data_IF_815667548480
#
_entry.id   IF_815667548480
#
_cell.length_a   1.000
_cell.length_b   1.000
_cell.length_c   1.000
_cell.angle_alpha   90.00
_cell.angle_beta   90.00
_cell.angle_gamma   90.00
#
_symmetry.space_group_name_H-M   'P 1'
#
loop_
_entity.id
_entity.type
_entity.pdbx_description
1 polymer ?
#
# COMPACT_ATOMS: atom_id res chain seq x y z
N UNK A 1 -78.55 -4.34 -8.92
CA UNK A 1 -80.07 -4.02 -9.57
C UNK A 1 -79.35 -3.54 -11.36
N UNK A 2 -79.35 -4.02 -12.39
CA UNK A 2 -79.84 -3.89 -13.42
C UNK A 2 -79.11 -5.16 -14.48
N UNK A 3 -79.80 -6.24 -14.93
CA UNK A 3 -80.22 -6.79 -15.79
C UNK A 3 -79.55 -6.07 -17.18
N UNK A 4 -78.83 -7.08 -18.15
CA UNK A 4 -79.46 -6.87 -19.78
C UNK A 4 -78.65 -8.81 -20.04
N UNK A 5 -79.64 -9.61 -20.64
CA UNK A 5 -79.29 -10.48 -21.17
C UNK A 5 -78.91 -10.04 -22.40
N UNK A 6 -78.11 -11.26 -23.66
CA UNK A 6 -78.03 -11.87 -24.50
C UNK A 6 -77.85 -13.14 -25.10
N UNK A 7 -78.67 -14.10 -25.66
CA UNK A 7 -78.15 -15.79 -25.58
C UNK A 7 -77.30 -15.56 -27.02
N UNK A 8 -76.67 -16.55 -27.23
CA UNK A 8 -76.55 -17.43 -28.40
C UNK A 8 -76.06 -18.51 -28.59
N UNK A 9 -75.97 -19.81 -28.79
CA UNK A 9 -75.60 -20.97 -29.51
C UNK A 9 -74.64 -21.71 -28.76
N UNK A 10 -74.47 -22.88 -28.45
CA UNK A 10 -74.85 -24.55 -28.72
C UNK A 10 -73.51 -25.29 -29.07
N UNK A 11 -72.75 -25.91 -28.42
CA UNK A 11 -72.37 -26.91 -28.69
C UNK A 11 -71.76 -27.76 -27.33
N UNK A 12 -72.60 -28.70 -26.50
CA UNK A 12 -71.45 -29.89 -25.78
C UNK A 12 -70.96 -30.85 -26.48
N UNK A 13 -69.97 -31.03 -25.70
CA UNK A 13 -69.39 -32.50 -24.94
C UNK A 13 -68.13 -32.83 -24.12
N UNK A 14 -69.00 -33.11 -23.25
CA UNK A 14 -68.47 -33.57 -21.99
C UNK A 14 -67.66 -34.73 -22.17
N UNK A 15 -66.48 -35.04 -22.64
CA UNK A 15 -65.39 -36.13 -22.24
C UNK A 15 -64.13 -36.04 -21.43
N UNK A 16 -64.67 -36.26 -19.98
CA UNK A 16 -64.22 -37.69 -19.39
C UNK A 16 -62.81 -37.68 -18.77
N UNK A 17 -62.96 -37.57 -17.63
CA UNK A 17 -61.18 -37.70 -17.04
C UNK A 17 -61.16 -39.50 -16.50
N UNK A 18 -60.05 -39.49 -16.56
CA UNK A 18 -59.36 -40.42 -16.09
C UNK A 18 -59.12 -42.07 -16.98
N UNK A 19 -58.26 -42.63 -17.56
CA UNK A 19 -56.90 -42.25 -16.63
C UNK A 19 -56.23 -43.47 -17.04
N UNK A 20 -55.14 -43.46 -17.71
CA UNK A 20 -53.76 -44.27 -17.58
C UNK A 20 -52.67 -44.18 -17.61
N UNK A 21 -51.56 -44.36 -17.03
CA UNK A 21 -50.50 -43.68 -17.20
C UNK A 21 -49.52 -44.02 -18.41
N UNK A 22 -48.96 -42.88 -18.86
CA UNK A 22 -47.31 -43.12 -20.05
C UNK A 22 -46.37 -42.64 -19.18
N UNK A 23 -45.34 -43.16 -18.67
CA UNK A 23 -43.81 -42.92 -18.33
C UNK A 23 -43.13 -42.16 -19.54
N UNK A 24 -43.46 -40.77 -19.54
CA UNK A 24 -42.47 -39.85 -20.05
C UNK A 24 -41.04 -39.83 -19.22
N UNK A 25 -40.44 -40.48 -19.88
CA UNK A 25 -38.25 -39.99 -19.71
C UNK A 25 -38.47 -38.99 -19.35
N UNK A 26 -38.59 -38.07 -18.39
CA UNK A 26 -37.94 -36.43 -18.44
C UNK A 26 -36.30 -36.84 -18.32
N UNK A 27 -35.23 -36.50 -19.45
CA UNK A 27 -34.07 -36.26 -19.75
C UNK A 27 -33.84 -35.33 -18.72
N UNK A 28 -33.06 -35.58 -17.86
CA UNK A 28 -33.09 -34.57 -16.36
C UNK A 28 -31.37 -34.39 -17.28
N UNK A 29 -31.38 -33.48 -17.85
CA UNK A 29 -30.33 -31.93 -18.51
C UNK A 29 -30.24 -31.37 -17.35
N UNK A 30 -28.66 -32.23 -16.33
CA UNK A 30 -28.14 -31.46 -15.36
C UNK A 30 -27.29 -30.55 -16.51
N UNK A 31 -27.92 -29.26 -16.42
CA UNK A 31 -27.28 -27.98 -16.81
C UNK A 31 -26.10 -28.17 -15.92
N UNK A 32 -25.14 -29.01 -15.16
CA UNK A 32 -24.12 -28.05 -14.67
C UNK A 32 -23.54 -26.82 -15.05
N UNK A 33 -24.29 -26.04 -14.15
CA UNK A 33 -23.39 -24.81 -13.51
C UNK A 33 -22.25 -24.43 -13.83
N UNK A 34 -21.68 -24.48 -14.74
CA UNK A 34 -20.22 -24.53 -14.91
C UNK A 34 -19.85 -23.16 -13.84
N UNK A 35 -19.28 -23.33 -12.76
CA UNK A 35 -18.81 -22.20 -11.91
C UNK A 35 -17.68 -21.74 -12.78
N UNK A 36 -17.82 -20.23 -13.28
CA UNK A 36 -16.82 -19.94 -13.98
C UNK A 36 -15.93 -19.86 -12.77
N UNK A 37 -14.71 -20.17 -13.07
CA UNK A 37 -13.46 -20.24 -12.49
C UNK A 37 -13.00 -18.84 -12.46
N UNK A 38 -12.93 -18.00 -12.17
CA UNK A 38 -12.40 -16.57 -11.85
C UNK A 38 -10.09 -16.90 -11.67
N UNK A 39 -10.08 -16.11 -12.90
CA UNK A 39 -8.28 -16.59 -12.90
C UNK A 39 -7.53 -16.06 -12.21
N UNK A 40 -6.86 -16.06 -11.87
CA UNK A 40 -5.69 -15.24 -11.43
C UNK A 40 -5.17 -14.06 -11.70
N UNK A 41 -5.33 -14.00 -12.95
CA UNK A 41 -5.03 -12.71 -13.66
C UNK A 41 -6.59 -11.61 -13.73
N UNK A 42 -7.74 -12.07 -13.81
CA UNK A 42 -8.98 -11.84 -13.60
C UNK A 42 -9.17 -10.76 -11.98
N UNK A 43 -8.15 -11.96 -11.21
CA UNK A 43 -8.77 -11.66 -9.61
C UNK A 43 -7.54 -9.68 -9.46
N UNK A 44 -6.47 -10.27 -10.07
CA UNK A 44 -5.25 -9.24 -10.05
C UNK A 44 -5.54 -7.75 -10.82
N UNK A 45 -6.20 -8.14 -11.55
CA UNK A 45 -7.32 -7.01 -12.90
C UNK A 45 -8.21 -6.14 -11.77
N UNK A 46 -8.96 -7.15 -10.77
CA UNK A 46 -9.92 -6.28 -10.12
C UNK A 46 -9.69 -6.12 -8.79
N UNK A 47 -8.81 -6.28 -7.96
CA UNK A 47 -7.92 -5.52 -6.72
C UNK A 47 -7.23 -4.40 -7.26
N UNK A 48 -6.56 -4.39 -8.13
CA UNK A 48 -5.85 -3.36 -9.09
C UNK A 48 -6.36 -2.05 -9.21
N UNK A 49 -7.48 -2.24 -9.99
CA UNK A 49 -8.62 -1.57 -10.45
C UNK A 49 -9.39 -0.81 -8.94
N UNK A 50 -10.02 -1.51 -8.06
CA UNK A 50 -10.90 -1.37 -6.90
C UNK A 50 -10.02 -0.39 -6.15
N UNK A 51 -8.99 -0.67 -5.96
CA UNK A 51 -8.02 -0.08 -4.82
C UNK A 51 -6.80 1.54 -5.79
N UNK A 52 -7.07 1.45 -7.19
CA UNK A 52 -6.62 2.14 -7.97
C UNK A 52 -8.01 3.22 -7.66
N UNK A 53 -9.11 3.35 -7.70
CA UNK A 53 -9.93 4.42 -7.60
C UNK A 53 -10.51 4.98 -5.96
N UNK A 54 -9.37 4.10 -5.29
CA UNK A 54 -8.81 5.03 -3.86
C UNK A 54 -8.48 6.41 -4.34
N UNK A 55 -7.30 6.66 -4.98
CA UNK A 55 -6.49 7.66 -5.15
C UNK A 55 -6.84 7.93 -6.92
N UNK A 56 -8.02 7.40 -7.48
CA UNK A 56 -8.92 8.19 -8.22
C UNK A 56 -9.72 8.91 -8.00
N UNK A 57 -10.61 8.17 -7.71
CA UNK A 57 -11.89 8.77 -7.51
C UNK A 57 -12.32 9.30 -6.03
N UNK A 58 -11.35 8.68 -4.73
CA UNK A 58 -11.36 8.99 -4.09
C UNK A 58 -10.68 9.92 -3.05
N UNK A 59 -9.74 10.62 -4.24
CA UNK A 59 -8.47 11.91 -4.39
C UNK A 59 -9.48 12.78 -3.35
N UNK A 60 -8.57 13.94 -2.81
CA UNK A 60 -8.92 15.17 -2.53
C UNK A 60 -9.50 15.98 -3.67
N UNK A 61 -10.45 16.53 -3.90
CA UNK A 61 -10.59 17.28 -4.88
C UNK A 61 -10.00 18.31 -5.19
N UNK A 62 -9.60 18.85 -4.76
CA UNK A 62 -8.68 20.08 -4.66
C UNK A 62 -7.28 20.07 -5.19
N UNK A 63 -6.55 19.35 -4.13
CA UNK A 63 -5.40 18.88 -4.57
C UNK A 63 -5.14 17.46 -5.62
N UNK A 64 -6.03 16.55 -5.98
CA UNK A 64 -5.99 15.37 -6.38
C UNK A 64 -4.77 14.70 -5.50
N UNK A 65 -4.87 14.72 -4.72
CA UNK A 65 -3.41 13.94 -3.68
C UNK A 65 -4.52 13.10 -2.70
N UNK A 66 -3.82 11.86 -2.16
CA UNK A 66 -4.87 10.93 -1.48
C UNK A 66 -5.45 11.18 0.15
N UNK A 67 -6.39 11.19 0.41
CA UNK A 67 -7.15 11.43 1.43
C UNK A 67 -6.52 10.47 2.43
N UNK A 68 -6.03 10.83 4.00
CA UNK A 68 -5.45 9.96 4.93
C UNK A 68 -6.09 9.02 5.02
N UNK A 69 -7.53 9.07 4.96
CA UNK A 69 -8.61 7.90 5.03
C UNK A 69 -9.75 8.47 4.54
N UNK A 70 -10.52 6.81 4.36
CA UNK A 70 -11.66 7.30 3.59
C UNK A 70 -12.92 6.21 4.56
N UNK A 71 -14.04 6.68 4.77
CA UNK A 71 -14.92 5.90 5.48
C UNK A 71 -16.33 5.92 4.97
N UNK A 72 -16.67 5.02 4.08
CA UNK A 72 -18.56 5.06 3.58
C UNK A 72 -19.22 4.96 4.82
N UNK A 73 -18.95 5.02 6.19
CA UNK A 73 -20.15 5.01 6.99
C UNK A 73 -20.38 6.68 7.37
N UNK A 74 -19.71 7.32 6.77
CA UNK A 74 -19.12 9.43 6.87
C UNK A 74 -18.59 8.99 8.42
N UNK A 75 -18.48 8.50 9.25
CA UNK A 75 -17.90 8.55 10.78
C UNK A 75 -16.46 9.17 11.29
N UNK A 76 -15.91 9.90 11.20
CA UNK A 76 -15.01 10.69 11.11
C UNK A 76 -14.61 11.19 12.71
N UNK A 77 -14.57 10.32 13.47
CA UNK A 77 -14.04 10.97 15.16
C UNK A 77 -12.97 11.62 15.59
N UNK A 78 -11.75 11.73 14.47
CA UNK A 78 -10.32 12.14 14.65
C UNK A 78 -10.19 12.90 13.37
N UNK A 79 -10.18 14.10 13.32
CA UNK A 79 -9.82 14.94 11.70
C UNK A 79 -10.79 14.60 10.80
N UNK A 80 -10.32 16.10 10.13
CA UNK A 80 -11.78 16.21 9.00
C UNK A 80 -11.37 15.24 7.55
N UNK A 81 -12.56 14.56 7.03
CA UNK A 81 -12.35 14.04 5.85
C UNK A 81 -11.72 14.08 4.69
N UNK A 82 -11.28 15.18 4.62
CA UNK A 82 -10.42 15.66 3.75
C UNK A 82 -8.98 16.49 3.81
N UNK A 83 -8.43 15.57 4.81
CA UNK A 83 -7.15 15.87 5.37
C UNK A 83 -6.42 14.63 4.19
N UNK A 84 -5.30 14.98 3.36
CA UNK A 84 -4.53 15.09 2.63
C UNK A 84 -2.83 14.38 3.37
N UNK A 85 -2.70 13.20 3.33
CA UNK A 85 -1.54 12.19 4.15
C UNK A 85 -0.13 12.51 2.53
N UNK A 86 0.80 12.98 3.06
CA UNK A 86 2.33 12.92 2.13
C UNK A 86 2.68 11.86 1.82
N UNK A 87 3.07 10.45 2.64
CA UNK A 87 3.24 9.44 2.37
C UNK A 87 2.49 8.61 1.55
N UNK A 88 0.78 8.06 1.80
CA UNK A 88 0.06 7.89 1.22
C UNK A 88 0.08 8.45 0.04
N UNK A 89 0.06 9.56 -0.11
CA UNK A 89 0.00 10.31 -1.92
C UNK A 89 1.35 9.40 -2.58
N UNK A 90 2.40 9.68 -2.20
CA UNK A 90 3.95 9.02 -2.55
C UNK A 90 3.59 8.09 -3.70
N UNK A 91 2.43 6.58 -2.55
CA UNK A 91 2.35 5.76 -3.12
C UNK A 91 0.68 5.63 -4.15
N UNK A 92 0.14 6.69 -3.98
CA UNK A 92 -0.95 6.98 -4.70
C UNK A 92 -0.55 8.06 -5.95
N UNK A 93 0.61 8.58 -6.55
CA UNK A 93 0.89 9.08 -7.49
C UNK A 93 1.63 7.49 -8.52
N UNK A 94 2.01 6.62 -7.77
CA UNK A 94 2.25 5.70 -8.72
C UNK A 94 1.34 4.96 -8.48
N UNK A 95 0.26 5.06 -8.00
CA UNK A 95 -1.46 4.51 -8.52
C UNK A 95 -1.65 4.78 -9.30
N UNK A 96 -1.56 5.94 -9.64
CA UNK A 96 -2.09 6.79 -11.07
C UNK A 96 -0.96 6.01 -12.25
N UNK A 97 -0.06 5.73 -12.08
CA UNK A 97 0.69 5.11 -12.87
C UNK A 97 -0.24 3.38 -13.59
N UNK A 98 -0.08 3.21 -12.64
CA UNK A 98 -0.81 1.72 -12.51
C UNK A 98 -2.42 1.71 -13.40
N UNK A 99 -2.67 2.84 -13.34
CA UNK A 99 -4.14 2.99 -13.75
C UNK A 99 -4.30 3.70 -15.60
N UNK A 100 -2.40 4.13 -15.98
CA UNK A 100 -2.43 4.39 -17.37
C UNK A 100 -2.08 2.54 -18.07
N UNK A 101 -1.17 1.98 -17.46
CA UNK A 101 -0.42 0.91 -17.93
C UNK A 101 -0.79 -0.19 -17.95
N UNK A 102 -2.50 0.07 -17.12
CA UNK A 102 -3.63 -1.50 -17.17
C UNK A 102 -5.11 -0.95 -17.69
N UNK A 103 -4.86 0.54 -18.34
CA UNK A 103 -6.11 1.08 -19.16
C UNK A 103 -6.83 1.33 -18.57
N UNK A 104 -6.84 1.35 -16.90
CA UNK A 104 -7.98 2.27 -16.50
C UNK A 104 -8.68 3.62 -16.79
N UNK A 105 -7.19 4.63 -17.35
CA UNK A 105 -7.70 6.00 -17.45
C UNK A 105 -6.70 6.08 -18.42
N UNK A 106 -6.58 7.02 -19.28
CA UNK A 106 -5.98 7.03 -20.52
C UNK A 106 -4.62 8.10 -19.87
N UNK A 107 -3.70 8.13 -20.62
CA UNK A 107 -2.37 8.42 -20.25
C UNK A 107 -2.38 10.13 -20.13
N UNK A 108 -3.02 10.73 -20.99
CA UNK A 108 -3.46 12.07 -20.67
C UNK A 108 -4.37 12.64 -19.76
N UNK A 109 -5.22 11.66 -19.24
CA UNK A 109 -5.67 12.08 -17.58
C UNK A 109 -4.75 11.81 -16.74
N UNK A 110 -4.14 10.81 -16.41
CA UNK A 110 -3.10 10.34 -15.62
C UNK A 110 -1.89 11.83 -15.94
N UNK A 111 -1.53 12.00 -16.80
CA UNK A 111 -0.99 13.25 -16.67
C UNK A 111 -1.59 14.59 -16.36
N UNK A 112 -2.63 14.92 -16.74
CA UNK A 112 -3.27 15.71 -16.20
C UNK A 112 -3.37 15.89 -14.65
N UNK A 113 -3.70 14.85 -14.01
CA UNK A 113 -4.32 14.58 -12.45
C UNK A 113 -2.46 14.94 -11.78
N UNK A 114 -1.26 14.29 -12.34
CA UNK A 114 -0.03 14.12 -11.79
C UNK A 114 0.20 15.38 -11.74
N UNK A 115 0.04 16.07 -12.74
CA UNK A 115 0.43 17.94 -12.75
C UNK A 115 -0.48 18.96 -11.74
N UNK A 116 -1.32 18.67 -11.49
CA UNK A 116 -2.80 18.97 -10.65
C UNK A 116 -2.01 18.48 -8.91
N UNK A 117 -1.74 17.35 -9.03
CA UNK A 117 -0.68 16.77 -7.42
C UNK A 117 0.66 17.67 -7.67
N UNK A 118 1.31 18.04 -8.37
CA UNK A 118 2.56 19.06 -8.35
C UNK A 118 2.30 20.29 -8.27
N UNK A 119 1.27 20.82 -8.43
CA UNK A 119 0.98 22.26 -8.45
C UNK A 119 0.50 22.69 -6.98
N UNK A 120 -0.23 21.26 -6.51
CA UNK A 120 -0.38 21.37 -5.22
C UNK A 120 0.46 22.01 -4.44
N UNK A 121 1.66 20.29 -4.65
CA UNK A 121 2.96 20.36 -3.63
C UNK A 121 3.73 21.51 -3.66
N UNK A 122 4.07 22.20 -4.96
CA UNK A 122 4.74 23.55 -5.20
C UNK A 122 4.31 24.62 -4.26
N UNK A 123 3.25 24.27 -3.47
CA UNK A 123 2.80 26.13 -3.12
C UNK A 123 2.01 25.17 -1.63
N UNK A 124 2.16 23.95 -1.50
CA UNK A 124 2.30 23.44 0.24
C UNK A 124 2.81 23.92 1.11
N UNK A 125 2.60 23.61 2.28
CA UNK A 125 3.82 24.09 3.43
C UNK A 125 4.78 23.12 3.38
N UNK A 126 5.90 23.53 3.49
CA UNK A 126 6.98 22.77 3.85
C UNK A 126 7.92 23.29 4.34
N UNK A 127 9.07 22.67 5.61
CA UNK A 127 10.08 22.86 6.27
C UNK A 127 10.92 22.57 6.05
N UNK A 128 12.60 23.30 5.74
CA UNK A 128 13.52 22.80 5.26
C UNK A 128 13.40 21.63 3.95
N UNK A 129 12.39 21.95 3.26
CA UNK A 129 12.01 21.40 1.88
C UNK A 129 10.78 20.16 2.35
N UNK A 130 10.95 19.66 3.48
CA UNK A 130 10.51 18.82 4.10
C UNK A 130 8.78 18.80 3.81
N UNK A 131 8.20 17.86 3.26
CA UNK A 131 6.23 18.30 3.80
C UNK A 131 5.86 17.40 5.39
N UNK A 132 5.26 18.26 5.82
CA UNK A 132 4.16 17.23 7.25
C UNK A 132 4.15 16.50 6.85
N UNK A 133 3.37 15.82 7.85
CA UNK A 133 2.42 14.06 7.99
C UNK A 133 1.48 14.86 6.82
N UNK A 134 0.47 15.73 7.83
CA UNK A 134 -0.95 15.57 6.70
C UNK A 134 -0.78 17.09 6.41
N UNK A 135 -1.66 17.58 5.24
CA UNK A 135 -1.88 19.19 4.74
C UNK A 135 -3.50 19.38 4.95
N UNK A 136 -4.09 20.02 5.14
CA UNK A 136 -5.26 20.61 4.57
C UNK A 136 -5.47 21.00 3.06
N UNK A 137 -7.03 20.95 2.44
CA UNK A 137 -7.31 20.46 1.15
C UNK A 137 -6.28 22.41 0.86
N UNK A 138 -6.15 23.69 1.59
CA UNK A 138 -5.80 24.46 1.09
C UNK A 138 -4.06 24.49 1.16
N UNK A 139 -3.57 23.39 1.42
CA UNK A 139 -2.33 23.26 1.73
C UNK A 139 -1.10 23.95 2.52
N UNK A 140 -2.10 23.87 3.73
CA UNK A 140 -1.69 24.05 4.91
C UNK A 140 -1.58 23.20 5.75
N UNK A 141 0.04 23.00 6.67
CA UNK A 141 0.13 21.86 7.91
C UNK A 141 -0.96 21.98 8.64
N UNK A 142 -1.17 20.34 8.91
CA UNK A 142 -2.02 20.33 10.33
C UNK A 142 -1.34 19.34 11.38
N UNK A 143 -1.56 19.58 12.63
CA UNK A 143 -0.35 18.58 13.30
C UNK A 143 -0.99 17.30 13.23
N UNK A 144 -0.18 16.01 13.16
CA UNK A 144 -0.29 15.22 13.23
C UNK A 144 -0.74 14.36 14.51
N UNK A 145 0.14 15.06 15.33
CA UNK A 145 -0.22 15.49 17.30
C UNK A 145 0.30 16.74 17.92
N UNK A 146 0.63 17.10 19.07
CA UNK A 146 0.85 18.37 19.54
C UNK A 146 2.14 18.74 19.19
N UNK A 147 2.84 18.05 18.62
CA UNK A 147 4.44 18.62 18.75
C UNK A 147 4.97 18.08 16.93
N UNK A 148 3.92 17.52 16.57
CA UNK A 148 4.37 17.07 15.06
C UNK A 148 3.54 18.07 13.97
N UNK A 149 4.26 19.07 14.03
CA UNK A 149 3.16 20.27 13.33
C UNK A 149 4.69 20.81 12.50
N UNK A 150 5.07 19.88 11.88
CA UNK A 150 6.71 20.56 11.31
C UNK A 150 7.04 20.09 9.67
N UNK A 151 7.91 19.61 9.44
CA UNK A 151 8.41 18.51 8.44
C UNK A 151 8.33 17.35 8.70
N UNK A 152 8.09 16.32 8.64
CA UNK A 152 8.08 15.02 8.13
C UNK A 152 8.79 14.30 7.34
N UNK A 153 10.71 13.98 7.84
CA UNK A 153 11.25 13.38 6.79
C UNK A 153 10.69 12.23 6.11
N UNK A 154 10.17 10.71 6.82
CA UNK A 154 9.77 9.76 6.61
C UNK A 154 8.79 9.69 5.37
N UNK A 155 7.60 10.65 5.63
CA UNK A 155 6.65 10.90 4.80
C UNK A 155 6.89 11.29 3.75
N UNK A 156 7.58 12.36 3.83
CA UNK A 156 8.50 13.33 2.36
C UNK A 156 9.55 11.95 1.93
N UNK A 157 10.17 10.67 2.02
CA UNK A 157 10.49 9.95 1.79
C UNK A 157 9.70 9.33 0.91
N UNK A 158 8.18 9.04 1.29
CA UNK A 158 7.74 7.96 0.85
C UNK A 158 6.97 9.08 -0.57
N UNK A 159 6.99 9.92 -0.43
CA UNK A 159 6.37 10.95 -1.63
C UNK A 159 7.31 10.90 -2.74
N UNK A 160 8.89 11.29 -2.34
CA UNK A 160 9.57 11.19 -3.08
C UNK A 160 9.82 9.84 -4.13
N UNK A 161 9.60 8.87 -3.21
CA UNK A 161 9.99 7.88 -4.22
C UNK A 161 8.95 7.77 -5.29
N UNK A 162 7.52 8.13 -4.78
CA UNK A 162 6.86 8.16 -5.81
C UNK A 162 6.86 9.01 -6.63
N UNK A 163 7.75 10.33 -6.41
CA UNK A 163 7.26 11.27 -7.70
C UNK A 163 8.73 10.91 -8.49
N UNK A 164 10.03 10.53 -7.73
CA UNK A 164 11.16 9.83 -8.46
C UNK A 164 10.87 9.18 -9.09
N UNK A 165 9.75 8.12 -9.28
CA UNK A 165 8.81 6.90 -10.24
C UNK A 165 8.32 7.99 -11.13
N UNK A 166 7.44 8.89 -10.51
CA UNK A 166 6.78 9.61 -12.09
C UNK A 166 7.47 10.36 -12.98
N UNK A 167 8.94 11.10 -12.50
CA UNK A 167 9.53 11.87 -13.22
C UNK A 167 10.47 10.33 -14.08
N UNK A 168 10.41 9.29 -13.99
CA UNK A 168 11.36 8.54 -14.90
C UNK A 168 10.32 8.04 -15.66
N UNK A 169 8.99 7.73 -15.29
CA UNK A 169 8.25 7.50 -16.75
C UNK A 169 7.66 8.70 -17.68
N UNK A 170 7.96 9.69 -17.14
CA UNK A 170 7.57 10.78 -18.33
C UNK A 170 8.90 11.82 -18.56
N UNK A 171 10.30 11.25 -17.99
CA UNK A 171 11.63 11.90 -18.70
C UNK A 171 11.63 12.06 -20.17
N UNK A 172 11.20 11.02 -20.28
CA UNK A 172 11.46 10.36 -22.44
C UNK A 172 10.41 11.28 -23.21
N UNK A 173 9.00 11.27 -22.31
CA UNK A 173 8.04 11.35 -22.74
C UNK A 173 8.13 12.96 -23.81
N UNK A 174 6.41 13.36 -24.23
CA UNK A 174 6.34 14.94 -25.16
C UNK A 174 7.23 15.78 -23.96
N UNK A 175 6.53 16.96 -24.97
CA UNK A 175 7.12 18.35 -24.08
C UNK A 175 6.43 18.76 -22.73
N UNK A 176 5.06 18.35 -22.40
CA UNK A 176 4.41 18.55 -21.31
C UNK A 176 4.68 17.68 -20.19
N UNK A 177 5.14 16.16 -20.88
CA UNK A 177 5.82 15.17 -19.80
C UNK A 177 6.91 15.61 -18.99
N UNK A 178 7.46 16.11 -20.01
CA UNK A 178 9.14 15.95 -19.76
C UNK A 178 9.16 17.76 -18.70
N UNK A 179 8.28 18.77 -19.06
CA UNK A 179 7.49 19.88 -17.57
C UNK A 179 7.13 19.25 -16.27
N UNK A 180 6.50 18.60 -16.47
CA UNK A 180 5.76 17.50 -14.98
C UNK A 180 7.45 16.59 -14.63
N UNK A 181 7.92 16.37 -15.43
CA UNK A 181 9.48 15.70 -14.83
C UNK A 181 10.29 16.30 -14.35
N UNK A 182 10.66 17.61 -14.97
CA UNK A 182 11.65 18.75 -14.05
C UNK A 182 11.15 19.87 -13.11
N UNK A 183 9.70 19.53 -12.57
CA UNK A 183 9.32 20.33 -11.85
C UNK A 183 9.03 19.17 -10.68
N UNK A 184 8.95 18.12 -10.77
CA UNK A 184 9.42 17.11 -9.53
C UNK A 184 10.91 16.90 -9.09
N UNK A 185 11.78 16.92 -10.68
CA UNK A 185 12.79 17.11 -9.99
C UNK A 185 13.87 18.46 -9.38
N UNK A 186 13.01 19.43 -9.58
CA UNK A 186 13.33 20.55 -8.92
C UNK A 186 12.94 20.52 -7.38
N UNK A 187 11.37 20.08 -7.05
CA UNK A 187 10.81 19.46 -5.49
C UNK A 187 11.47 18.64 -5.07
N UNK A 188 11.92 17.23 -5.73
CA UNK A 188 13.50 16.63 -4.65
C UNK A 188 14.22 17.24 -4.63
N UNK A 189 15.13 18.08 -5.78
CA UNK A 189 16.48 18.76 -5.33
C UNK A 189 16.34 20.25 -4.16
N UNK A 190 15.35 20.21 -3.93
CA UNK A 190 14.60 21.30 -2.81
C UNK A 190 14.59 20.89 -1.20
N UNK A 191 14.61 19.37 -0.97
CA UNK A 191 14.62 18.77 -0.12
C UNK A 191 15.89 18.71 0.82
N UNK A 192 15.93 19.70 1.74
CA UNK A 192 17.01 19.78 2.54
C UNK A 192 17.19 18.61 3.64
N UNK A 193 17.67 17.20 3.13
CA UNK A 193 17.90 15.80 4.00
C UNK A 193 19.00 16.37 5.31
N UNK A 194 20.18 16.82 4.97
CA UNK A 194 21.52 17.23 5.63
C UNK A 194 21.03 18.44 6.81
N UNK A 195 19.65 19.41 6.69
CA UNK A 195 19.28 19.76 7.75
C UNK A 195 18.54 18.62 8.98
N UNK A 196 18.25 17.96 8.44
CA UNK A 196 17.03 16.83 9.18
C UNK A 196 18.67 15.80 10.01
N UNK A 197 19.71 15.90 9.91
CA UNK A 197 20.65 15.69 10.95
C UNK A 197 20.95 15.80 12.10
N UNK A 198 20.56 17.42 12.18
CA UNK A 198 20.76 18.43 13.40
C UNK A 198 22.36 18.45 13.49
N UNK A 199 23.22 18.21 12.68
CA UNK A 199 24.94 18.19 12.88
C UNK A 199 25.43 17.11 13.36
N UNK A 200 24.57 15.65 13.40
CA UNK A 200 24.84 14.56 14.09
C UNK A 200 24.97 13.40 12.90
N UNK A 201 25.57 12.07 13.31
CA UNK A 201 25.34 11.17 12.43
C UNK A 201 24.51 10.24 12.65
N UNK A 202 23.26 10.59 12.32
CA UNK A 202 21.26 10.14 12.43
C UNK A 202 20.71 11.40 11.86
N UNK A 203 19.88 10.70 10.74
CA UNK A 203 18.59 11.80 10.88
C UNK A 203 17.47 10.98 11.54
N UNK A 204 16.60 12.41 11.94
CA UNK A 204 15.88 12.70 12.49
C UNK A 204 14.50 12.61 12.05
N UNK A 205 13.39 11.97 12.18
CA UNK A 205 11.77 12.19 12.12
C UNK A 205 11.48 13.18 11.15
N UNK A 206 11.59 14.16 12.58
CA UNK A 206 10.68 15.74 12.73
C UNK A 206 11.47 16.85 12.82
N UNK A 207 11.35 17.93 12.37
CA UNK A 207 11.20 19.23 13.24
C UNK A 207 10.27 19.98 12.43
N UNK A 208 10.18 20.77 13.97
CA UNK A 208 8.88 22.23 13.93
C UNK A 208 9.57 23.27 13.89
N UNK A 209 8.92 24.41 13.11
CA UNK A 209 9.27 25.93 13.37
C UNK A 209 8.71 26.32 14.93
N UNK A 210 8.09 25.36 15.75
CA UNK A 210 7.60 26.01 16.95
C UNK A 210 8.15 24.92 18.13
N UNK A 211 8.49 24.04 17.54
CA UNK A 211 8.72 23.32 19.09
C UNK A 211 10.43 22.46 18.52
N UNK A 212 11.05 22.97 17.03
CA UNK A 212 12.20 22.64 16.86
C UNK A 212 12.57 21.09 17.21
N UNK A 213 13.34 20.79 17.82
CA UNK A 213 13.94 19.26 17.71
C UNK A 213 12.87 18.10 18.85
N UNK A 214 12.11 19.04 19.73
CA UNK A 214 11.92 18.40 21.29
C UNK A 214 10.79 17.13 20.61
N UNK A 215 10.51 16.81 19.19
CA UNK A 215 10.07 15.22 18.76
C UNK A 215 11.22 14.06 19.45
N UNK A 216 12.07 14.62 18.80
CA UNK A 216 13.14 13.92 19.42
C UNK A 216 13.63 12.67 19.09
N UNK A 217 12.87 12.31 17.85
CA UNK A 217 12.92 10.65 16.52
C UNK A 217 14.35 10.62 16.04
N UNK A 218 15.62 10.12 16.79
CA UNK A 218 16.77 9.62 15.37
C UNK A 218 16.09 8.28 14.94
N UNK A 219 16.48 8.15 14.05
CA UNK A 219 15.65 6.74 13.22
C UNK A 219 16.74 5.81 12.91
N UNK A 220 16.83 4.91 13.93
CA UNK A 220 17.80 3.33 13.46
C UNK A 220 17.07 2.81 12.77
N UNK A 221 17.28 1.91 12.34
CA UNK A 221 17.02 0.37 11.51
C UNK A 221 16.91 -0.93 12.56
N UNK A 222 16.53 -1.73 11.91
CA UNK A 222 15.70 -2.07 11.05
C UNK A 222 14.16 -1.67 10.68
N UNK A 223 13.33 -0.70 10.50
CA UNK A 223 12.23 -0.27 10.16
C UNK A 223 11.45 0.25 8.64
N UNK A 224 10.90 0.44 8.67
CA UNK A 224 9.87 0.77 7.31
C UNK A 224 11.03 2.08 6.41
N UNK A 225 11.89 2.77 6.80
CA UNK A 225 12.59 4.17 6.28
C UNK A 225 13.75 3.90 5.83
N UNK A 226 14.18 2.99 5.36
CA UNK A 226 15.44 2.64 4.68
C UNK A 226 15.44 3.82 3.41
N UNK A 227 14.19 3.55 2.90
CA UNK A 227 14.18 4.66 1.70
C UNK A 227 14.64 6.37 1.80
N UNK A 228 14.31 6.65 3.49
CA UNK A 228 14.88 7.97 3.49
C UNK A 228 16.45 7.95 3.52
N UNK A 229 17.12 7.30 4.20
CA UNK A 229 18.67 7.28 4.04
C UNK A 229 18.95 7.15 2.69
N UNK A 230 18.50 6.24 1.78
CA UNK A 230 18.52 5.81 0.48
C UNK A 230 18.65 7.40 -0.10
N UNK A 231 17.57 8.21 -0.18
CA UNK A 231 17.21 9.31 -0.53
C UNK A 231 17.95 10.62 -0.17
N UNK A 232 18.20 10.94 1.05
CA UNK A 232 19.44 11.19 1.39
C UNK A 232 20.54 11.28 1.19
N UNK A 233 20.70 10.32 1.26
CA UNK A 233 22.46 9.68 0.60
C UNK A 233 22.40 10.35 -1.39
N UNK A 234 21.50 10.19 -1.82
CA UNK A 234 21.14 10.39 -3.36
C UNK A 234 20.95 11.47 -3.48
N UNK A 235 20.33 12.41 -2.85
CA UNK A 235 20.46 13.93 -3.02
C UNK A 235 21.59 14.67 -3.86
N UNK A 236 20.98 15.38 -4.97
CA UNK A 236 22.31 16.12 -5.41
C UNK A 236 22.99 17.83 -4.82
N UNK A 237 21.56 17.45 -4.07
CA UNK A 237 22.20 19.46 -3.46
C UNK A 237 22.06 19.33 -1.57
N UNK A 238 21.67 18.27 -1.19
CA UNK A 238 21.92 18.18 0.15
C UNK A 238 21.85 16.83 1.06
N UNK A 239 23.21 16.02 0.70
CA UNK A 239 22.88 15.07 0.87
C UNK A 239 23.96 14.75 2.58
N UNK A 240 23.39 13.74 2.94
CA UNK A 240 24.20 13.23 4.33
C UNK A 240 25.65 12.49 3.75
N UNK A 241 26.03 12.43 4.86
CA UNK A 241 27.20 11.38 4.51
C UNK A 241 27.27 10.73 4.95
N UNK A 242 28.05 9.36 4.26
CA UNK A 242 28.08 7.88 4.44
C UNK A 242 27.84 7.37 5.99
N UNK A 243 29.20 8.67 6.85
CA UNK A 243 28.06 7.77 8.11
C UNK A 243 27.12 8.07 9.11
N UNK A 244 26.76 8.56 8.33
CA UNK A 244 24.82 9.00 9.25
C UNK A 244 24.23 7.29 8.58
N UNK A 245 24.34 7.02 7.68
CA UNK A 245 23.80 6.33 7.28
C UNK A 245 24.22 4.86 8.48
N UNK A 246 25.89 4.40 8.24
CA UNK A 246 26.46 3.67 9.18
C UNK A 246 26.09 3.86 10.65
N UNK A 247 26.12 4.87 11.48
CA UNK A 247 26.62 5.11 12.67
C UNK A 247 24.53 5.03 13.18
N UNK A 248 23.78 6.12 12.43
CA UNK A 248 22.45 6.42 12.60
C UNK A 248 21.75 4.84 12.08
N UNK A 249 21.53 4.90 10.84
CA UNK A 249 20.36 3.76 10.07
C UNK A 249 21.30 2.18 10.64
N UNK A 250 22.30 2.09 10.66
CA UNK A 250 22.88 0.51 10.69
C UNK A 250 23.42 0.42 12.39
N UNK A 251 23.09 1.87 13.00
CA UNK A 251 23.74 1.60 14.62
C UNK A 251 25.06 1.10 14.74
N UNK A 252 26.02 1.16 14.03
CA UNK A 252 27.57 0.43 13.74
C UNK A 252 27.78 -0.87 13.63
N UNK A 253 26.77 -0.96 13.10
CA UNK A 253 26.59 -2.80 12.62
C UNK A 253 26.00 -3.19 13.61
N UNK A 254 25.00 -3.08 14.83
CA UNK A 254 24.19 -3.60 15.75
C UNK A 254 22.95 -3.42 14.72
N UNK A 255 22.62 -3.06 13.90
CA UNK A 255 21.60 -3.45 13.02
C UNK A 255 21.55 -4.85 12.19
N UNK A 256 22.51 -5.87 12.41
CA UNK A 256 22.75 -7.12 11.59
C UNK A 256 22.51 -8.38 12.63
N UNK A 257 22.22 -7.95 14.26
CA UNK A 257 21.87 -8.98 14.91
C UNK A 257 20.12 -9.34 15.00
N UNK A 258 20.39 -10.35 13.86
CA UNK A 258 19.42 -11.01 13.60
C UNK A 258 18.83 -12.43 15.00
N UNK A 259 17.63 -13.13 14.19
CA UNK A 259 17.22 -13.92 14.97
C UNK A 259 16.83 -15.00 14.59
N UNK A 260 16.20 -16.50 14.45
CA UNK A 260 15.49 -16.88 13.83
C UNK A 260 14.26 -17.56 14.33
N UNK A 261 13.29 -16.95 13.55
CA UNK A 261 11.76 -17.22 14.31
C UNK A 261 11.07 -17.85 12.73
N UNK A 262 9.96 -19.18 13.34
CA UNK A 262 9.67 -20.33 12.30
C UNK A 262 10.75 -20.79 11.41
N UNK A 263 11.39 -20.75 12.25
CA UNK A 263 12.93 -21.65 11.17
C UNK A 263 13.17 -20.95 10.30
N UNK A 264 12.99 -19.14 10.07
CA UNK A 264 13.88 -18.29 9.25
C UNK A 264 14.80 -17.39 9.64
N UNK A 265 15.74 -17.09 9.41
CA UNK A 265 16.44 -15.54 9.85
C UNK A 265 16.04 -15.18 9.30
N UNK A 266 15.67 -13.60 10.30
CA UNK A 266 15.15 -12.60 10.35
C UNK A 266 16.06 -11.17 9.39
N UNK A 267 17.31 -11.86 9.32
CA UNK A 267 18.10 -10.97 8.51
C UNK A 267 18.78 -9.99 9.26
N UNK A 268 17.96 -8.94 9.67
CA UNK A 268 18.15 -7.53 10.42
C UNK A 268 17.67 -7.90 11.65
N UNK A 269 18.11 -6.94 12.54
CA UNK A 269 17.06 -6.59 13.65
C UNK A 269 16.13 -5.80 13.60
N UNK A 270 15.00 -6.33 13.42
CA UNK A 270 13.86 -5.34 13.03
C UNK A 270 13.36 -4.45 14.63
N UNK A 271 14.17 -4.56 15.76
CA UNK A 271 13.64 -3.85 17.05
C UNK A 271 15.16 -3.16 18.13
N UNK A 272 15.31 -2.27 17.34
CA UNK A 272 16.17 -1.89 18.49
C UNK A 272 15.75 -1.43 19.72
N UNK A 273 14.38 -1.55 20.16
CA UNK A 273 14.03 -1.16 21.60
C UNK A 273 13.04 -2.37 22.04
N UNK A 274 12.80 -3.36 20.92
CA UNK A 274 11.82 -4.38 21.84
C UNK A 274 12.76 -6.03 20.95
N UNK A 275 11.82 -6.87 21.71
CA UNK A 275 11.96 -8.30 21.71
C UNK A 275 11.51 -8.69 20.56
N UNK A 276 10.71 -8.16 19.61
CA UNK A 276 9.76 -8.88 18.58
C UNK A 276 10.96 -9.28 17.76
N UNK A 277 10.55 -10.56 17.21
CA UNK A 277 11.58 -11.38 15.96
C UNK A 277 11.45 -10.31 14.87
N UNK A 278 9.74 -9.86 14.15
CA UNK A 278 9.74 -9.19 13.10
C UNK A 278 9.11 -8.19 13.51
N UNK A 279 9.23 -7.01 12.60
CA UNK A 279 7.88 -5.96 12.69
C UNK A 279 6.62 -6.53 11.90
N UNK A 280 5.56 -5.18 12.17
CA UNK A 280 4.36 -4.94 10.71
C UNK A 280 5.00 -5.28 9.03
N UNK A 281 3.78 -6.28 8.81
CA UNK A 281 4.42 -6.25 7.64
C UNK A 281 4.84 -5.10 6.53
N UNK A 282 4.32 -4.34 6.75
CA UNK A 282 4.79 -2.94 5.94
C UNK A 282 5.72 -2.42 6.14
N UNK A 283 6.78 -3.06 6.82
CA UNK A 283 8.35 -2.28 7.02
C UNK A 283 8.74 -3.56 5.82
N UNK A 284 8.42 -4.20 4.89
CA UNK A 284 8.71 -5.15 3.67
C UNK A 284 7.87 -4.29 2.34
N UNK A 285 7.20 -3.11 2.75
CA UNK A 285 6.54 -2.84 1.38
C UNK A 285 7.12 -1.43 1.73
N UNK A 286 7.17 -0.36 2.15
CA UNK A 286 6.97 1.03 2.15
C UNK A 286 8.07 1.35 1.09
N UNK A 287 9.17 0.90 1.91
CA UNK A 287 10.31 1.32 1.46
C UNK A 287 10.89 0.86 0.21
N UNK A 288 10.12 -0.63 -0.38
CA UNK A 288 10.68 -0.90 -1.75
C UNK A 288 9.48 -1.12 -2.88
N UNK A 289 8.72 0.45 -2.75
CA UNK A 289 7.48 0.31 -3.86
C UNK A 289 8.31 0.86 -5.00
N UNK A 290 9.44 1.64 -5.19
CA UNK A 290 10.28 1.81 -6.24
C UNK A 290 11.45 1.44 -5.82
N UNK A 291 12.23 1.11 -4.75
CA UNK A 291 13.41 0.69 -4.54
C UNK A 291 13.87 -0.95 -4.79
N UNK A 292 14.42 -1.56 -5.44
CA UNK A 292 14.19 -3.00 -6.28
C UNK A 292 14.61 -3.78 -4.95
N UNK A 293 14.32 -4.86 -4.36
CA UNK A 293 15.46 -5.64 -3.59
C UNK A 293 15.54 -6.36 -3.84
N UNK A 294 15.42 -7.02 -5.32
CA UNK A 294 15.92 -8.21 -5.95
C UNK A 294 17.34 -7.50 -6.38
N UNK A 295 18.07 -8.63 -5.70
CA UNK A 295 19.47 -8.80 -5.78
C UNK A 295 20.12 -7.29 -5.17
N UNK A 296 19.69 -6.42 -4.15
CA UNK A 296 19.73 -5.21 -3.78
C UNK A 296 20.75 -6.09 -2.14
N UNK A 297 21.85 -5.70 -2.34
CA UNK A 297 22.92 -6.03 -0.92
C UNK A 297 23.71 -5.04 -0.61
N UNK A 298 23.78 -4.79 0.67
CA UNK A 298 25.20 -3.92 1.27
C UNK A 298 26.03 -4.67 2.65
N UNK A 299 26.45 -3.56 3.18
CA UNK A 299 27.63 -4.32 4.26
C UNK A 299 26.20 -4.77 5.02
N UNK A 300 25.19 -5.43 5.06
CA UNK A 300 24.36 -5.92 6.29
C UNK A 300 23.50 -6.76 6.03
N UNK A 301 23.07 -6.52 4.86
CA UNK A 301 21.90 -7.33 4.23
C UNK A 301 21.70 -7.72 2.95
N UNK A 302 21.02 -8.91 2.31
CA UNK A 302 20.29 -9.12 1.44
C UNK A 302 19.12 -8.99 1.41
N UNK A 303 18.33 -7.89 0.86
CA UNK A 303 17.47 -7.12 1.43
C UNK A 303 15.93 -8.12 0.71
N UNK A 304 16.34 -8.66 -0.37
CA UNK A 304 15.21 -9.47 -1.20
C UNK A 304 15.01 -10.72 0.38
N UNK A 305 16.47 -11.23 0.68
CA UNK A 305 16.20 -12.17 1.93
C UNK A 305 15.54 -11.62 2.88
N UNK A 306 15.76 -10.53 3.45
CA UNK A 306 14.97 -9.49 4.25
C UNK A 306 13.90 -9.93 4.82
N UNK A 307 13.37 -9.28 3.22
CA UNK A 307 11.63 -9.27 3.12
C UNK A 307 11.03 -10.57 3.20
N UNK A 308 11.68 -11.53 2.22
CA UNK A 308 10.85 -12.80 2.02
C UNK A 308 10.59 -13.23 3.05
N UNK A 309 11.83 -13.43 4.10
CA UNK A 309 12.27 -14.32 4.92
C UNK A 309 11.05 -13.62 6.53
N UNK A 310 10.88 -12.19 6.38
CA UNK A 310 10.03 -11.14 6.92
C UNK A 310 8.41 -11.74 6.62
N UNK A 311 8.17 -12.26 5.35
CA UNK A 311 7.28 -12.33 4.64
C UNK A 311 6.77 -13.75 5.06
N UNK A 312 7.51 -14.72 5.04
CA UNK A 312 7.19 -16.30 5.01
C UNK A 312 7.18 -16.58 6.78
N UNK A 313 7.76 -15.60 7.21
CA UNK A 313 7.62 -15.72 8.75
C UNK A 313 6.60 -15.50 9.76
N UNK A 314 5.29 -14.03 9.25
CA UNK A 314 4.28 -14.11 8.74
C UNK A 314 2.78 -14.70 8.59
N UNK A 315 3.74 -15.71 7.40
CA UNK A 315 2.73 -16.69 6.62
C UNK A 315 2.71 -17.43 7.51
N UNK A 316 4.08 -18.48 8.06
CA UNK A 316 3.84 -19.02 8.52
C UNK A 316 2.75 -19.41 10.48
N UNK A 317 3.33 -17.91 10.63
CA UNK A 317 3.08 -17.59 12.35
C UNK A 317 1.13 -17.60 11.50
N UNK A 318 0.57 -17.26 10.74
CA UNK A 318 -0.96 -17.57 10.66
C UNK A 318 -1.20 -18.82 10.33
N UNK A 319 -0.48 -19.90 9.66
CA UNK A 319 -0.74 -20.85 9.53
C UNK A 319 -0.63 -21.85 10.63
N UNK A 320 0.47 -21.54 11.74
CA UNK A 320 0.23 -22.34 12.96
C UNK A 320 -0.58 -22.00 14.03
N UNK A 321 -0.79 -20.01 13.87
CA UNK A 321 -2.02 -20.01 14.30
C UNK A 321 -1.90 -20.31 15.77
N UNK A 322 -0.62 -20.09 17.06
CA UNK A 322 -0.80 -20.58 18.01
C UNK A 322 -2.00 -19.62 18.93
N UNK A 323 -2.85 -18.83 18.87
CA UNK A 323 -3.86 -18.31 19.69
C UNK A 323 -5.46 -18.86 19.10
N UNK A 324 -5.12 -19.85 17.83
CA UNK A 324 -6.25 -20.26 17.58
C UNK A 324 -7.62 -19.72 16.73
N UNK A 325 -6.94 -18.39 16.74
CA UNK A 325 -7.84 -17.39 15.97
C UNK A 325 -8.96 -17.85 14.87
N UNK A 326 -10.02 -17.57 14.90
CA UNK A 326 -11.12 -17.91 13.57
C UNK A 326 -10.20 -17.43 12.19
N UNK A 327 -10.54 -18.60 11.56
CA UNK A 327 -10.06 -18.30 9.68
C UNK A 327 -8.03 -17.94 9.42
N UNK A 328 -7.86 -17.64 10.69
CA UNK A 328 -6.22 -17.49 10.34
C UNK A 328 -5.57 -19.12 9.80
N UNK A 329 -4.90 -18.98 8.64
CA UNK A 329 -4.37 -19.97 8.05
C UNK A 329 -3.74 -19.89 6.62
N UNK A 330 -3.56 -21.00 5.71
CA UNK A 330 -2.74 -20.92 4.63
C UNK A 330 -3.61 -19.74 3.35
N UNK A 331 -4.78 -19.45 3.48
CA UNK A 331 -5.23 -18.68 2.66
C UNK A 331 -6.19 -17.57 3.28
N UNK A 332 -5.23 -17.02 4.59
CA UNK A 332 -5.94 -15.76 5.44
C UNK A 332 -4.95 -15.39 6.33
N UNK A 333 -4.23 -14.22 6.15
CA UNK A 333 -2.89 -14.38 6.74
C UNK A 333 -2.59 -12.99 6.98
N UNK A 334 -1.81 -11.97 7.13
CA UNK A 334 -1.14 -10.99 7.27
C UNK A 334 -1.38 -9.99 8.57
N UNK A 335 -0.08 -9.84 9.17
CA UNK A 335 -0.12 -8.71 10.31
C UNK A 335 0.40 -7.42 9.91
N UNK A 336 0.03 -6.74 10.06
CA UNK A 336 0.11 -5.31 9.99
C UNK A 336 -0.51 -4.00 10.62
N UNK A 337 0.24 -2.65 10.82
CA UNK A 337 0.01 -1.77 11.38
C UNK A 337 -1.42 -1.23 10.82
N UNK A 338 -2.72 -0.99 11.21
CA UNK A 338 -4.06 -0.68 10.76
C UNK A 338 -4.78 -0.35 11.73
N UNK A 339 -6.11 -0.32 11.13
CA UNK A 339 -7.27 -0.01 11.76
C UNK A 339 -7.54 -1.48 13.12
N UNK A 340 -7.86 -1.24 14.03
CA UNK A 340 -8.34 -2.45 14.63
C UNK A 340 -9.78 -2.07 15.44
N UNK A 341 -10.19 -3.38 16.54
CA UNK A 341 -11.01 -2.99 17.17
C UNK A 341 -11.63 -1.91 17.93
N UNK A 342 -10.33 -2.09 18.60
CA UNK A 342 -10.25 -0.54 19.50
C UNK A 342 -9.25 0.71 18.82
N UNK A 343 -9.55 0.82 17.69
CA UNK A 343 -8.82 2.35 17.44
C UNK A 343 -7.78 1.75 15.92
N UNK A 344 -6.64 1.99 16.34
CA UNK A 344 -5.21 1.54 15.35
C UNK A 344 -3.92 0.95 15.95
N UNK A 345 -3.62 0.02 15.93
CA UNK A 345 -2.61 -1.02 16.13
C UNK A 345 -1.59 -1.46 15.47
N UNK A 346 -0.43 -1.59 16.04
CA UNK A 346 0.61 -2.12 15.06
C UNK A 346 0.75 -3.87 15.01
N UNK A 347 -0.01 -4.05 14.65
CA UNK A 347 -0.50 -5.55 14.75
C UNK A 347 0.93 -6.39 14.26
N UNK A 348 1.35 -7.41 14.68
CA UNK A 348 2.75 -8.39 14.79
C UNK A 348 2.53 -9.55 15.30
N UNK A 349 3.32 -10.64 14.97
CA UNK A 349 3.21 -12.02 15.42
C UNK A 349 2.68 -11.97 16.87
N UNK A 350 3.85 -11.69 17.78
CA UNK A 350 3.73 -10.72 18.91
C UNK A 350 2.57 -10.02 20.13
N UNK A 351 2.17 -9.45 19.01
CA UNK A 351 0.81 -8.16 19.42
C UNK A 351 -0.30 -8.66 18.67
N UNK A 352 -0.74 -10.00 18.08
CA UNK A 352 -1.74 -10.33 17.60
C UNK A 352 -3.07 -10.44 18.33
N UNK A 353 -3.75 -9.97 18.19
CA UNK A 353 -5.00 -9.66 18.56
C UNK A 353 -6.63 -10.10 17.81
N UNK A 354 -6.19 -11.06 16.66
CA UNK A 354 -7.29 -11.73 15.87
C UNK A 354 -7.33 -10.98 14.61
N UNK A 355 -6.85 -9.63 14.62
CA UNK A 355 -7.10 -8.54 13.02
C UNK A 355 -5.95 -8.76 12.06
N UNK A 356 -6.34 -9.21 11.11
CA UNK A 356 -6.24 -9.24 9.74
C UNK A 356 -6.35 -8.36 8.98
N UNK A 357 -4.95 -7.17 8.48
CA UNK A 357 -5.12 -6.29 6.93
C UNK A 357 -4.59 -6.84 6.22
N UNK A 358 -5.61 -6.68 4.81
CA UNK A 358 -5.16 -7.29 3.61
C UNK A 358 -4.01 -6.81 3.08
N UNK A 359 -3.60 -5.45 3.19
CA UNK A 359 -2.40 -5.19 2.77
C UNK A 359 -1.13 -5.38 3.14
N UNK A 360 -1.22 -6.53 3.87
CA UNK A 360 -0.03 -6.92 4.74
C UNK A 360 0.44 -8.56 3.63
N UNK A 361 -0.89 -9.43 2.97
CA UNK A 361 -0.58 -10.41 2.25
C UNK A 361 -0.83 -9.65 1.03
N UNK A 362 -1.92 -8.73 0.34
CA UNK A 362 -1.83 -8.62 -1.19
C UNK A 362 -0.58 -7.74 -1.15
N UNK A 363 0.25 -6.71 -0.53
CA UNK A 363 1.56 -5.49 -0.98
C UNK A 363 2.59 -6.94 -0.64
N UNK A 364 2.63 -7.84 -0.53
CA UNK A 364 3.69 -9.02 -0.20
C UNK A 364 3.55 -9.72 -1.37
N UNK A 365 2.94 -9.56 -2.43
CA UNK A 365 2.95 -10.15 -4.04
C UNK A 365 4.04 -10.48 -4.51
N UNK A 366 5.25 -9.86 -4.56
CA UNK A 366 6.59 -10.03 -4.70
C UNK A 366 6.76 -11.38 -4.17
N UNK A 367 6.95 -10.96 -2.83
CA UNK A 367 7.74 -11.97 -1.88
C UNK A 367 7.31 -13.64 -1.56
N UNK A 368 5.60 -13.45 -1.92
CA UNK A 368 5.05 -15.14 -1.71
C UNK A 368 3.70 -14.84 -2.28
N UNK A 369 3.98 -14.96 -3.67
CA UNK A 369 2.89 -14.77 -4.95
C UNK A 369 1.88 -15.93 -4.43
N UNK A 370 2.20 -17.24 -4.30
CA UNK A 370 1.71 -18.00 -4.04
C UNK A 370 0.68 -18.14 -2.97
N UNK A 371 0.96 -17.73 -1.70
CA UNK A 371 0.39 -17.60 -0.26
C UNK A 371 -0.63 -16.25 -0.67
N UNK A 372 -0.03 -14.90 -0.87
CA UNK A 372 -0.81 -14.08 -1.54
C UNK A 372 -1.53 -13.91 -2.49
N UNK A 373 -1.32 -14.78 -3.40
CA UNK A 373 -2.78 -15.14 -4.26
C UNK A 373 -3.66 -15.91 -3.88
N UNK A 374 -3.00 -17.04 -2.81
CA UNK A 374 -4.20 -17.54 -2.39
C UNK A 374 -5.60 -16.70 -1.26
N UNK A 375 -4.82 -15.72 -0.02
CA UNK A 375 -5.07 -14.79 0.21
C UNK A 375 -6.26 -14.11 -0.84
N UNK A 376 -6.05 -13.26 -1.60
CA UNK A 376 -6.81 -12.66 -2.97
C UNK A 376 -8.18 -13.73 -3.41
N UNK A 377 -7.79 -14.44 -3.65
CA UNK A 377 -8.78 -15.50 -4.12
C UNK A 377 -9.72 -16.15 -3.32
N UNK A 378 -8.98 -16.02 -1.58
CA UNK A 378 -10.30 -16.28 -0.70
C UNK A 378 -10.80 -15.64 0.03
N UNK A 379 -10.08 -13.86 -0.05
CA UNK A 379 -11.32 -12.91 -0.04
C UNK A 379 -11.91 -12.52 -1.16
N UNK A 380 -12.11 -12.67 -2.52
CA UNK A 380 -12.77 -12.38 -3.51
C UNK A 380 -13.56 -13.29 -3.48
N UNK A 381 -13.71 -14.91 -3.33
CA UNK A 381 -14.73 -15.69 -3.91
C UNK A 381 -15.35 -16.50 -2.38
N UNK A 382 -14.90 -15.80 -1.02
CA UNK A 382 -15.69 -16.59 -0.02
C UNK A 382 -15.93 -15.57 0.99
N UNK A 383 -15.40 -14.18 0.59
CA UNK A 383 -15.53 -13.17 1.86
C UNK A 383 -15.85 -11.53 1.17
N UNK A 384 -16.83 -11.67 0.51
CA UNK A 384 -17.23 -10.66 -1.01
C UNK A 384 -17.67 -9.60 0.22
N UNK A 385 -18.15 -9.77 1.80
CA UNK A 385 -18.27 -8.64 2.71
C UNK A 385 -17.30 -7.50 3.17
N UNK A 386 -16.22 -8.00 2.70
CA UNK A 386 -14.88 -7.46 3.57
C UNK A 386 -14.37 -6.75 2.33
N UNK A 387 -14.89 -6.48 0.89
CA UNK A 387 -14.65 -5.84 -0.12
C UNK A 387 -15.29 -4.59 -0.19
N UNK A 388 -14.81 -3.49 -0.84
CA UNK A 388 -15.74 -2.49 -0.80
C UNK A 388 -15.53 -1.60 -1.95
N UNK A 389 -16.36 -0.38 -1.97
CA UNK A 389 -15.70 0.66 -3.17
C UNK A 389 -14.54 0.41 -3.90
N UNK A 390 -13.30 0.93 -2.97
CA UNK A 390 -11.98 0.87 -3.24
C UNK A 390 -11.44 -0.07 -2.91
N UNK A 391 -11.84 -1.55 -2.89
CA UNK A 391 -11.15 -2.78 -2.88
C UNK A 391 -11.57 -3.54 -1.72
N UNK A 392 -10.34 -4.10 -0.77
CA UNK A 392 -10.56 -4.84 0.51
C UNK A 392 -10.62 -3.45 1.87
N UNK A 393 -11.36 -3.36 2.28
CA UNK A 393 -11.40 -2.50 3.54
C UNK A 393 -10.12 -3.14 4.40
N UNK A 394 -9.67 -1.27 5.19
CA UNK A 394 -8.56 -1.64 6.06
C UNK A 394 -8.06 -3.06 6.45
N UNK A 395 -8.67 -3.48 7.60
CA UNK A 395 -8.89 -4.51 8.42
C UNK A 395 -10.08 -5.24 9.22
N UNK A 396 -9.94 -6.61 9.51
CA UNK A 396 -10.94 -7.17 9.54
C UNK A 396 -10.38 -8.11 10.93
N UNK A 397 -12.01 -8.79 11.51
CA UNK A 397 -11.32 -9.95 12.68
C UNK A 397 -12.63 -10.71 12.62
N UNK A 398 -12.35 -12.26 12.07
CA UNK A 398 -13.79 -13.09 11.88
C UNK A 398 -14.07 -13.63 12.93
N UNK A 399 -12.85 -13.53 14.31
CA UNK A 399 -13.30 -14.04 15.58
C UNK A 399 -14.33 -13.17 16.43
N UNK A 400 -14.10 -11.78 16.08
CA UNK A 400 -14.50 -11.13 16.72
C UNK A 400 -15.68 -10.06 15.90
N UNK A 401 -15.85 -11.12 14.77
CA UNK A 401 -17.37 -10.59 13.96
C UNK A 401 -16.93 -9.12 13.54
N UNK A 402 -15.78 -8.40 13.24
CA UNK A 402 -15.84 -7.14 13.23
C UNK A 402 -15.05 -6.63 11.90
N UNK A 403 -15.38 -5.66 11.68
CA UNK A 403 -15.07 -4.99 9.98
C UNK A 403 -15.67 -3.74 10.22
N UNK A 404 -14.65 -2.73 9.59
CA UNK A 404 -15.21 -1.48 8.99
C UNK A 404 -15.16 -0.99 7.74
N UNK A 405 -16.20 -0.31 7.33
CA UNK A 405 -16.54 0.21 5.51
C UNK A 405 -15.46 1.48 5.48
N UNK A 406 -13.81 0.98 5.91
CA UNK A 406 -13.15 2.32 6.40
C UNK A 406 -12.00 2.07 4.88
N UNK A 407 -10.87 2.50 4.86
CA UNK A 407 -9.90 2.79 3.94
C UNK A 407 -8.75 3.49 4.84
N UNK A 408 -7.49 3.07 4.72
CA UNK A 408 -6.43 4.25 4.56
C UNK A 408 -5.68 4.52 3.37
N UNK A 409 -4.96 5.47 3.20
CA UNK A 409 -4.12 5.72 2.25
C UNK A 409 -2.69 5.07 1.70
N UNK A 410 -2.12 4.32 3.11
CA UNK A 410 -0.59 3.87 3.93
C UNK A 410 -1.26 2.70 3.44
N UNK A 411 -2.18 1.55 3.41
CA UNK A 411 -2.72 0.66 3.12
C UNK A 411 -3.32 0.52 2.06
N UNK A 412 -4.21 1.35 1.16
CA UNK A 412 -4.43 0.58 0.20
C UNK A 412 -3.23 1.34 -0.89
N UNK A 413 -2.65 2.20 -0.91
CA UNK A 413 -1.48 2.34 -1.59
C UNK A 413 -0.55 1.47 -2.48
N UNK A 414 0.22 0.94 -0.97
CA UNK A 414 1.20 -0.71 -1.61
C UNK A 414 0.45 -1.64 -2.13
N UNK A 415 -0.47 -1.93 -2.19
CA UNK A 415 -1.63 -2.96 -2.87
C UNK A 415 -1.52 -2.97 -4.52
N UNK A 416 -2.02 -1.88 -5.07
CA UNK A 416 -1.74 -1.76 -6.25
C UNK A 416 -0.03 -1.74 -7.16
N UNK A 417 0.53 -1.63 -5.98
CA UNK A 417 2.27 -1.00 -6.64
C UNK A 417 2.64 -2.29 -6.80
N UNK A 418 2.81 -2.79 -5.62
CA UNK A 418 3.49 -4.41 -5.42
C UNK A 418 3.00 -5.44 -6.30
N UNK A 419 1.45 -5.15 -6.30
CA UNK A 419 0.91 -6.37 -7.43
C UNK A 419 1.36 -5.90 -8.68
N UNK A 420 1.39 -4.44 -9.55
CA UNK A 420 2.62 -4.12 -10.42
C UNK A 420 3.77 -4.73 -10.54
N UNK A 421 4.69 -4.15 -9.01
CA UNK A 421 6.16 -4.77 -9.61
C UNK A 421 5.98 -6.75 -9.58
N UNK A 422 5.09 -7.11 -8.94
CA UNK A 422 4.79 -8.26 -9.16
C UNK A 422 4.58 -8.92 -10.52
N UNK A 423 3.68 -8.16 -11.23
CA UNK A 423 3.03 -9.07 -12.29
C UNK A 423 4.44 -8.68 -14.10
N UNK A 424 5.08 -6.83 -14.02
CA UNK A 424 5.86 -6.31 -14.74
C UNK A 424 7.24 -5.72 -14.10
N UNK A 425 7.36 -5.45 -12.84
CA UNK A 425 8.59 -5.10 -12.11
C UNK A 425 8.58 -3.39 -12.52
N UNK A 426 7.79 -3.13 -13.12
CA UNK A 426 7.44 -1.49 -13.40
C UNK A 426 7.96 -0.74 -12.85
N UNK A 427 7.56 -0.25 -11.09
CA UNK A 427 8.39 1.00 -10.51
C UNK A 427 9.13 0.57 -10.17
N UNK A 428 9.79 -0.55 -9.63
CA UNK A 428 11.84 -1.39 -9.46
C UNK A 428 11.85 -0.41 -10.83
N UNK A 429 11.71 -0.99 -11.91
CA UNK A 429 12.78 -0.71 -13.26
C UNK A 429 12.83 0.85 -13.67
N UNK A 430 11.62 1.51 -12.86
CA UNK A 430 11.82 2.91 -13.19
C UNK A 430 12.30 3.88 -12.38
N UNK A 431 12.27 3.29 -11.03
CA UNK A 431 13.23 4.15 -9.46
C UNK A 431 14.36 3.95 -9.71
N UNK A 432 14.78 2.54 -10.15
CA UNK A 432 16.53 2.10 -9.58
C UNK A 432 16.69 2.54 -11.46
N UNK A 433 16.09 3.49 -12.19
CA UNK A 433 16.70 3.85 -13.50
C UNK A 433 17.62 5.41 -13.17
N UNK A 434 16.67 6.41 -12.37
CA UNK A 434 16.89 7.57 -11.36
C UNK A 434 18.66 7.80 -11.27
N UNK A 435 19.38 8.61 -11.97
CA UNK A 435 20.96 8.63 -12.11
C UNK A 435 21.23 8.76 -9.97
N UNK A 436 20.25 9.51 -9.49
CA UNK A 436 20.63 9.99 -8.31
C UNK A 436 20.79 9.24 -7.02
N UNK A 437 19.36 8.75 -7.31
CA UNK A 437 19.32 7.30 -6.87
C UNK A 437 20.42 6.09 -6.75
N UNK A 438 21.39 5.58 -8.06
CA UNK A 438 21.88 4.80 -8.34
C UNK A 438 23.29 5.51 -7.12
N UNK A 439 23.68 6.55 -7.23
CA UNK A 439 24.91 7.33 -6.64
C UNK A 439 24.64 7.07 -5.49
N UNK A 440 23.30 7.91 -4.68
CA UNK A 440 23.11 7.59 -3.47
C UNK A 440 23.45 6.03 -3.07
N UNK A 441 23.04 4.73 -3.81
CA UNK A 441 23.25 3.34 -3.90
C UNK A 441 24.57 3.38 -3.25
N UNK A 442 25.21 3.90 -4.38
CA UNK A 442 26.83 3.49 -4.70
C UNK A 442 27.48 3.74 -3.34
N UNK A 443 27.17 5.20 -3.23
CA UNK A 443 27.69 6.18 -1.59
C UNK A 443 27.70 5.88 -0.46
N UNK A 444 26.15 4.74 -0.29
CA UNK A 444 26.22 4.04 0.82
C UNK A 444 26.67 2.36 0.78
N UNK A 445 27.11 1.91 -0.32
CA UNK A 445 28.20 0.71 -0.68
C UNK A 445 26.82 -0.14 -0.69
N UNK A 446 26.33 -0.04 -0.98
CA UNK A 446 25.38 -1.19 -2.18
C UNK A 446 25.47 -1.46 -3.03
N UNK A 447 25.39 -2.80 -3.65
CA UNK A 447 25.39 -3.39 -4.21
C UNK A 447 24.08 -3.94 -5.51
N UNK A 448 24.24 -3.65 -6.60
CA UNK A 448 23.16 -4.39 -7.32
C UNK A 448 23.37 -5.44 -8.36
N UNK A 449 22.96 -6.56 -7.97
CA UNK A 449 23.41 -7.99 -8.62
C UNK A 449 22.41 -7.59 -9.69
N UNK A 450 22.34 -8.22 -10.94
CA UNK A 450 21.41 -8.42 -11.86
C UNK A 450 20.61 -9.68 -11.28
N UNK A 451 19.30 -10.19 -11.46
CA UNK A 451 18.66 -11.44 -10.99
C UNK A 451 18.93 -12.18 -12.57
N UNK A 452 19.65 -13.08 -11.63
CA UNK A 452 19.80 -14.58 -12.53
C UNK A 452 19.09 -15.08 -12.61
#
# INVERSE_FOLDING_TARGET
MRLFLFSMAITTLLVGCNGHSSKSKLRDQGESVEKIKITDEQLLDSVQKQTFNYFWEGAEPTSGLARERIHLDDIYPTHDKDIITIGGSGFGVMAILVGIERDFITREKGLARLEKAVDFLDNADRFHGAWPHWLTPNGKMTPFSKKDNGGDLVETAFLIEGLLTVKEYFEDGNEREKKLAQRIQKLWEEVEWDWYTKGENVLYWHWSPEYEWDMNFPVGGYNEALIMYILAAASPTHPIKKEVYEQGWARNGAITKDTTFYGLPTILDHYESDASPVGPMFWAHYSFTGLNPKGLKDQYADYWELNRNHTMIQYKYAVDNPKNFKGYGEDLWGLTSSYSINGYAGHRPDRDISVISPTAALSSMPYAPKESMAFLRNLYTKHDTLIGKYGPYDAFSLEENWVLPRYLAIDQGPIPVMIENHRSGLFWMLFMTNKDVIKGLDKLGFSITAPQ
#
